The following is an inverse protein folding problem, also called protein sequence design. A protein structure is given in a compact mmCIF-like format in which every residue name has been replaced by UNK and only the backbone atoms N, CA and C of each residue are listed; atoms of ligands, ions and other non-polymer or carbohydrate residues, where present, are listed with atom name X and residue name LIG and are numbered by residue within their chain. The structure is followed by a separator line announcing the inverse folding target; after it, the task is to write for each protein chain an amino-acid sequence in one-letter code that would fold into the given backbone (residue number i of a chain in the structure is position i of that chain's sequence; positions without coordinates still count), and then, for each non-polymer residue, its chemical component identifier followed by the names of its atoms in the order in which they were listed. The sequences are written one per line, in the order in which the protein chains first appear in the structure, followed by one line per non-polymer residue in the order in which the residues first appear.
data_IF_935333024742
#
_entry.id   IF_935333024742
#
_cell.length_a   1.000
_cell.length_b   1.000
_cell.length_c   1.000
_cell.angle_alpha   90.00
_cell.angle_beta   90.00
_cell.angle_gamma   90.00
#
_symmetry.space_group_name_H-M   'P 1'
#
loop_
_entity.id
_entity.type
_entity.pdbx_description
1 polymer ?
#
# COMPACT_ATOMS: atom_id res chain seq x y z
N UNK A 1 -10.88 -11.95 -19.61
CA UNK A 1 -9.76 -11.45 -17.84
C UNK A 1 -8.86 -11.94 -17.28
N UNK A 2 -7.56 -11.99 -17.64
CA UNK A 2 -6.76 -12.80 -17.14
C UNK A 2 -6.62 -12.33 -15.50
N UNK A 3 -7.60 -13.13 -14.44
CA UNK A 3 -7.02 -12.80 -12.99
C UNK A 3 -6.03 -13.58 -13.00
N UNK A 4 -4.78 -13.11 -13.08
CA UNK A 4 -3.73 -13.74 -12.47
C UNK A 4 -3.53 -13.21 -10.89
N UNK A 5 -4.17 -13.99 -9.74
CA UNK A 5 -4.04 -13.26 -8.71
C UNK A 5 -2.97 -12.65 -8.43
N UNK A 6 -2.68 -11.67 -7.48
CA UNK A 6 -1.77 -10.85 -6.88
C UNK A 6 -1.05 -11.82 -6.12
N UNK A 7 0.20 -11.59 -6.03
CA UNK A 7 1.01 -12.94 -5.47
C UNK A 7 1.24 -12.12 -3.97
N UNK A 8 0.92 -12.97 -3.15
CA UNK A 8 0.76 -12.94 -1.21
C UNK A 8 1.73 -11.99 -1.14
N UNK A 9 3.43 -11.93 -1.67
CA UNK A 9 4.18 -11.08 -1.18
C UNK A 9 3.99 -10.00 -1.67
N UNK A 10 3.31 -9.50 -2.90
CA UNK A 10 3.08 -7.94 -3.06
C UNK A 10 1.89 -7.46 -2.60
N UNK A 11 0.84 -8.39 -2.18
CA UNK A 11 0.29 -8.04 -1.22
C UNK A 11 0.42 -7.69 0.28
N UNK A 12 1.14 -8.28 0.86
CA UNK A 12 1.86 -8.00 2.06
C UNK A 12 2.84 -6.85 1.92
N UNK A 13 3.49 -6.14 0.60
CA UNK A 13 4.38 -5.37 0.51
C UNK A 13 3.47 -4.36 0.36
N UNK A 14 2.04 -4.06 -0.28
CA UNK A 14 1.38 -2.70 -0.34
C UNK A 14 0.73 -2.79 0.88
N UNK A 15 0.15 -3.44 1.86
CA UNK A 15 -0.25 -3.75 3.09
C UNK A 15 0.89 -2.78 3.95
N UNK A 16 2.22 -3.29 3.66
CA UNK A 16 3.34 -2.64 4.61
C UNK A 16 3.70 -1.09 4.03
N UNK A 17 3.70 -0.49 2.72
CA UNK A 17 3.15 0.74 2.62
C UNK A 17 2.14 1.38 2.66
N UNK A 18 0.76 1.04 2.78
CA UNK A 18 -0.68 1.41 3.49
C UNK A 18 -0.24 1.80 4.81
N UNK A 19 0.40 0.77 5.60
CA UNK A 19 1.01 1.26 6.75
C UNK A 19 1.74 2.30 7.32
N UNK A 20 2.51 2.59 6.09
CA UNK A 20 3.93 4.19 6.39
C UNK A 20 2.76 5.23 5.76
N UNK A 21 2.02 4.77 5.02
CA UNK A 21 1.29 6.08 4.39
C UNK A 21 -0.03 6.37 5.36
N UNK A 22 -0.14 5.81 6.40
CA UNK A 22 -1.16 6.03 7.68
C UNK A 22 -0.15 6.84 8.19
N UNK A 23 0.79 6.45 8.89
CA UNK A 23 1.44 6.79 9.43
C UNK A 23 2.01 8.18 9.27
N UNK A 24 2.32 8.63 8.11
CA UNK A 24 2.83 9.61 7.07
C UNK A 24 1.79 10.79 7.92
N UNK A 25 0.37 10.33 7.12
CA UNK A 25 -1.03 11.10 7.68
C UNK A 25 -0.89 11.30 9.57
N UNK A 26 -0.73 10.79 10.06
CA UNK A 26 -0.44 11.01 11.38
C UNK A 26 0.84 11.88 11.72
N UNK A 27 2.20 11.66 11.07
CA UNK A 27 3.42 12.52 11.39
C UNK A 27 3.43 13.07 9.98
N UNK A 28 3.68 13.91 9.05
CA UNK A 28 3.76 14.04 7.79
C UNK A 28 5.42 14.31 7.67
N UNK A 29 6.26 15.16 8.79
CA UNK A 29 7.36 15.05 9.01
C UNK A 29 8.57 14.41 9.59
N UNK A 30 7.98 12.80 9.45
CA UNK A 30 8.57 12.04 10.13
C UNK A 30 9.80 11.51 9.33
N UNK A 31 10.94 11.90 8.75
CA UNK A 31 11.97 11.75 7.62
C UNK A 31 12.18 9.81 7.21
N UNK A 32 12.20 9.27 8.80
CA UNK A 32 12.24 7.44 8.84
C UNK A 32 10.85 7.20 7.77
N UNK A 33 10.11 7.31 8.55
CA UNK A 33 9.02 6.80 7.77
C UNK A 33 8.54 7.23 6.06
N UNK A 34 9.13 8.46 5.92
CA UNK A 34 8.83 8.72 4.26
C UNK A 34 10.14 7.96 3.45
N UNK A 35 10.68 7.88 4.20
CA UNK A 35 12.00 7.23 3.24
C UNK A 35 11.82 5.41 3.53
N UNK A 36 11.35 5.20 4.77
CA UNK A 36 10.66 3.93 4.68
C UNK A 36 9.65 3.44 3.46
N UNK A 37 8.73 4.82 3.48
CA UNK A 37 7.18 4.17 2.21
C UNK A 37 8.35 4.60 1.31
N UNK A 38 9.25 5.01 1.07
CA UNK A 38 9.27 5.17 -0.58
C UNK A 38 10.56 3.88 -0.79
N UNK A 39 10.99 3.04 0.07
CA UNK A 39 11.69 1.72 -0.36
C UNK A 39 10.90 1.20 -0.38
N UNK A 40 9.83 0.73 0.31
CA UNK A 40 8.72 -0.15 -0.07
C UNK A 40 8.31 0.06 -1.48
N UNK A 41 8.00 1.49 -1.99
CA UNK A 41 7.48 1.58 -2.87
C UNK A 41 8.16 1.37 -4.16
N UNK A 42 9.83 1.69 -4.06
CA UNK A 42 10.33 1.45 -5.09
C UNK A 42 10.77 -0.05 -4.94
N UNK A 43 10.52 -1.13 -3.77
CA UNK A 43 10.78 -2.45 -3.98
C UNK A 43 9.11 -2.85 -5.00
N UNK A 44 8.45 -2.68 -4.22
CA UNK A 44 6.68 -2.80 -5.13
C UNK A 44 6.79 -3.01 -6.93
N UNK A 45 7.94 -1.51 -7.38
CA UNK A 45 7.97 -1.51 -8.87
C UNK A 45 8.96 -2.21 -8.87
N UNK A 46 10.15 -2.48 -8.81
CA UNK A 46 11.22 -3.56 -8.87
C UNK A 46 10.61 -4.92 -9.26
N UNK A 47 10.07 -5.31 -7.96
CA UNK A 47 9.95 -6.54 -8.06
C UNK A 47 8.48 -7.00 -8.63
N UNK A 48 7.62 -6.28 -8.59
CA UNK A 48 6.22 -6.76 -9.04
C UNK A 48 5.48 -5.60 -10.22
N UNK A 49 6.07 -4.35 -10.71
CA UNK A 49 5.61 -3.88 -11.42
C UNK A 49 4.56 -3.00 -11.08
N UNK A 50 4.82 -2.62 -9.83
CA UNK A 50 3.28 -2.18 -9.12
C UNK A 50 3.78 -0.56 -8.74
N UNK A 51 3.33 0.58 -9.19
CA UNK A 51 3.38 1.98 -9.25
C UNK A 51 1.59 2.21 -8.70
N UNK A 52 1.88 4.01 -8.58
CA UNK A 52 1.05 4.97 -8.62
C UNK A 52 -0.04 4.63 -6.99
N UNK A 53 0.50 3.99 -6.16
CA UNK A 53 -0.08 3.30 -4.86
C UNK A 53 -0.61 4.76 -4.34
N UNK A 54 -2.02 4.57 -4.16
CA UNK A 54 -2.45 5.41 -3.35
C UNK A 54 -3.78 5.22 -2.61
N UNK A 55 -3.69 5.63 -1.04
CA UNK A 55 -4.46 5.25 -0.34
C UNK A 55 -6.14 6.03 -0.46
N UNK A 56 -7.29 5.59 -0.96
CA UNK A 56 -8.28 6.26 -1.45
C UNK A 56 -9.27 6.73 -0.49
N UNK A 57 -9.30 5.89 0.29
CA UNK A 57 -10.78 5.83 1.04
C UNK A 57 -10.60 5.08 2.52
N UNK A 58 -10.63 5.75 3.67
CA UNK A 58 -11.55 4.98 5.10
C UNK A 58 -12.61 4.74 4.85
N UNK A 59 -13.17 3.21 4.88
CA UNK A 59 -14.97 3.03 5.52
C UNK A 59 -14.82 2.66 6.83
N UNK A 60 -15.86 2.15 8.01
CA UNK A 60 -15.63 2.28 9.09
C UNK A 60 -14.93 0.93 9.28
N UNK A 61 -14.61 -0.10 8.56
CA UNK A 61 -13.92 -1.05 9.25
C UNK A 61 -12.64 -1.69 7.97
N UNK A 62 -12.49 -0.63 7.23
CA UNK A 62 -11.58 -1.03 6.03
C UNK A 62 -10.86 0.33 5.40
N UNK A 63 -9.44 0.20 4.83
CA UNK A 63 -9.02 0.90 3.97
C UNK A 63 -9.12 0.33 2.52
N UNK A 64 -8.97 1.35 1.44
CA UNK A 64 -8.99 0.48 0.05
C UNK A 64 -7.44 1.43 -0.12
N UNK A 65 -6.50 0.46 -0.87
CA UNK A 65 -5.60 1.01 -1.78
C UNK A 65 -5.56 0.76 -3.35
N UNK A 66 -5.50 1.53 -4.21
CA UNK A 66 -5.25 1.13 -5.38
C UNK A 66 -3.80 1.71 -5.96
N UNK A 67 -3.79 0.27 -6.77
CA UNK A 67 -2.01 0.64 -7.24
C UNK A 67 -2.72 0.28 -8.86
N UNK A 68 -1.60 0.80 -9.51
CA UNK A 68 -1.24 0.61 -10.84
C UNK A 68 -0.20 -0.81 -10.94
N UNK A 69 -0.26 -2.06 -11.54
CA UNK A 69 0.44 -3.15 -12.47
C UNK A 69 0.42 -3.19 -13.44
N UNK A 70 1.30 -2.60 -14.40
CA UNK A 70 1.68 -2.72 -15.90
C UNK A 70 0.54 -1.51 -16.42
N UNK A 71 -0.20 -2.04 -17.03
CA UNK A 71 -1.63 -1.28 -17.50
C UNK A 71 -2.62 -1.43 -16.96
N UNK A 72 -2.81 -2.03 -15.71
CA UNK A 72 -4.22 -2.38 -14.96
C UNK A 72 -4.48 -1.49 -13.74
N UNK A 73 -5.50 -1.06 -13.63
CA UNK A 73 -5.25 -0.31 -12.04
C UNK A 73 -6.09 -1.32 -11.00
N UNK A 74 -5.80 -2.23 -10.11
CA UNK A 74 -5.82 -2.95 -9.04
C UNK A 74 -6.31 -2.46 -7.80
N UNK A 75 -6.94 -2.72 -7.00
CA UNK A 75 -7.58 -2.78 -5.58
C UNK A 75 -7.67 -3.77 -4.66
N UNK A 76 -7.18 -3.25 -3.58
CA UNK A 76 -6.92 -3.94 -2.28
C UNK A 76 -7.10 -3.63 -1.35
N UNK A 77 -8.48 -4.31 -0.43
CA UNK A 77 -8.54 -3.70 1.23
C UNK A 77 -8.15 -4.38 2.17
N UNK A 78 -7.49 -3.46 3.26
CA UNK A 78 -7.03 -4.00 4.27
C UNK A 78 -8.25 -3.72 5.41
N UNK A 79 -8.52 -4.44 6.66
CA UNK A 79 -9.04 -3.78 7.86
C UNK A 79 -8.54 -2.50 8.04
N UNK A 80 -8.99 -1.94 8.92
CA UNK A 80 -8.72 -0.85 9.68
C UNK A 80 -7.73 -1.45 10.95
N UNK A 81 -7.71 -2.52 11.77
CA UNK A 81 -6.73 -3.38 12.10
C UNK A 81 -5.64 -3.22 11.82
N UNK A 82 -5.55 -3.99 10.84
CA UNK A 82 -4.78 -4.56 10.13
C UNK A 82 -3.58 -2.89 10.00
N UNK A 83 -4.07 -1.81 9.19
CA UNK A 83 -3.57 -0.78 9.00
C UNK A 83 -2.78 -0.09 9.93
N UNK A 84 -3.86 -0.01 10.99
CA UNK A 84 -3.61 1.33 12.63
C UNK A 84 -3.39 0.17 13.55
N UNK A 85 -2.79 -0.88 13.48
CA UNK A 85 -2.50 -2.01 14.32
C UNK A 85 -0.90 -1.89 15.22
N UNK A 86 0.25 -1.36 14.40
CA UNK A 86 1.52 -0.79 14.88
C UNK A 86 1.98 0.05 14.55
N UNK A 87 1.24 1.45 14.79
CA UNK A 87 1.78 2.50 15.59
C UNK A 87 0.79 3.21 16.50
#
# INVERSE_FOLDING_TARGET
MNDTPLSMDAELFILSWAKLQYATLLNPTDEITLDAKRDVAERLQRDFSITELQLLARAESFYTVSFKEREETGFLQFSTDEIESLI
#
